data_IF_474764267171
#
_entry.id   IF_474764267171
#
_cell.length_a   1.000
_cell.length_b   1.000
_cell.length_c   1.000
_cell.angle_alpha   90.00
_cell.angle_beta   90.00
_cell.angle_gamma   90.00
#
_symmetry.space_group_name_H-M   'P 1'
#
loop_
_entity.id
_entity.type
_entity.pdbx_description
1 polymer ?
#
# COMPACT_ATOMS: atom_id res chain seq x y z
N UNK A 1 8.26 22.86 -10.07
CA UNK A 1 7.05 23.18 -10.88
C UNK A 1 6.59 24.36 -11.81
N UNK A 2 6.50 24.46 -13.19
CA UNK A 2 5.98 25.19 -14.16
C UNK A 2 4.77 25.72 -13.33
N UNK A 3 3.97 27.12 -13.15
CA UNK A 3 3.24 27.70 -13.30
C UNK A 3 1.43 26.69 -14.04
N UNK A 4 2.01 25.97 -15.11
CA UNK A 4 0.73 25.67 -15.89
C UNK A 4 0.58 23.97 -15.20
N UNK A 5 2.13 23.66 -15.18
CA UNK A 5 2.48 21.90 -14.69
C UNK A 5 1.46 21.73 -13.41
N UNK A 6 1.65 23.07 -12.40
CA UNK A 6 1.51 22.93 -11.15
C UNK A 6 -0.43 22.82 -10.87
N UNK A 7 -1.14 23.67 -12.55
CA UNK A 7 -2.11 23.83 -11.72
C UNK A 7 -2.81 22.66 -12.58
N UNK A 8 -2.64 22.01 -13.43
CA UNK A 8 -2.73 21.05 -14.13
C UNK A 8 -2.91 19.52 -13.04
N UNK A 9 -1.53 19.03 -12.26
CA UNK A 9 -1.50 18.09 -11.27
C UNK A 9 -2.62 18.84 -10.21
N UNK A 10 -2.90 19.69 -9.67
CA UNK A 10 -4.10 20.58 -8.74
C UNK A 10 -5.30 19.80 -9.23
N UNK A 11 -6.04 19.64 -10.61
CA UNK A 11 -7.22 19.76 -10.74
C UNK A 11 -7.50 18.42 -11.20
N UNK A 12 -6.19 17.57 -11.24
CA UNK A 12 -5.83 16.12 -11.65
C UNK A 12 -5.72 15.63 -10.21
N UNK A 13 -5.48 15.89 -8.93
CA UNK A 13 -5.51 15.74 -7.38
C UNK A 13 -7.22 16.07 -7.09
N UNK A 14 -7.58 17.02 -7.87
CA UNK A 14 -9.11 17.17 -7.12
C UNK A 14 -9.77 15.83 -7.71
N UNK A 15 -9.65 16.11 -8.75
CA UNK A 15 -10.30 14.40 -9.90
C UNK A 15 -9.96 13.22 -8.97
N UNK A 16 -8.67 12.87 -8.60
CA UNK A 16 -8.86 12.17 -7.72
C UNK A 16 -9.08 11.65 -6.97
N UNK A 17 -9.89 12.89 -5.61
CA UNK A 17 -10.44 12.87 -4.95
C UNK A 17 -12.40 12.84 -5.22
N UNK A 18 -12.31 13.08 -6.14
CA UNK A 18 -13.62 13.32 -6.60
C UNK A 18 -13.63 11.60 -7.01
N UNK A 19 -13.04 11.04 -7.64
CA UNK A 19 -13.37 9.45 -7.98
C UNK A 19 -12.91 8.81 -7.00
N UNK A 20 -12.40 9.17 -5.91
CA UNK A 20 -11.80 8.19 -4.83
C UNK A 20 -13.28 7.86 -4.28
N UNK A 21 -14.20 9.64 -4.06
CA UNK A 21 -15.51 9.22 -3.53
C UNK A 21 -16.42 8.27 -4.30
N UNK A 22 -16.37 8.30 -5.33
CA UNK A 22 -17.11 7.37 -5.45
C UNK A 22 -16.81 5.79 -5.87
N UNK A 23 -16.04 5.68 -5.77
CA UNK A 23 -15.51 4.31 -5.52
C UNK A 23 -15.44 4.07 -3.95
N UNK A 24 -15.13 4.71 -3.13
CA UNK A 24 -15.53 4.55 -1.66
C UNK A 24 -17.14 4.35 -1.45
N UNK A 25 -18.28 5.30 -2.19
CA UNK A 25 -19.80 4.90 -2.57
C UNK A 25 -19.84 3.23 -2.81
N UNK A 26 -19.34 2.80 -3.70
CA UNK A 26 -19.40 1.48 -4.67
C UNK A 26 -18.77 0.54 -3.42
N UNK A 27 -17.97 0.78 -2.97
CA UNK A 27 -17.23 -0.31 -2.19
C UNK A 27 -17.69 -0.47 -1.00
N UNK A 28 -18.72 0.19 -0.31
CA UNK A 28 -20.08 -0.59 0.84
C UNK A 28 -21.00 -1.34 0.41
N UNK A 29 -20.90 -1.54 -0.85
CA UNK A 29 -22.24 -2.96 -0.72
C UNK A 29 -21.15 -4.34 -1.01
N UNK A 30 -19.42 -4.28 -1.12
CA UNK A 30 -18.75 -4.97 -1.11
C UNK A 30 -18.85 -6.60 -2.65
N UNK A 31 -19.42 -5.94 -2.98
CA UNK A 31 -19.98 -6.96 -4.45
C UNK A 31 -18.73 -7.12 -5.37
N UNK A 32 -18.07 -5.88 -5.35
CA UNK A 32 -16.93 -5.85 -5.94
C UNK A 32 -15.57 -4.95 -5.28
N UNK A 33 -14.90 -6.31 -5.11
CA UNK A 33 -13.67 -6.12 -4.41
C UNK A 33 -12.75 -5.02 -5.00
N UNK A 34 -12.45 -4.84 -6.20
CA UNK A 34 -12.47 -4.00 -7.41
C UNK A 34 -12.44 -2.81 -6.37
N UNK A 35 -13.46 -2.30 -6.16
CA UNK A 35 -14.25 -0.60 -5.21
C UNK A 35 -13.11 -0.68 -4.44
N UNK A 36 -12.65 -1.27 -3.49
CA UNK A 36 -12.22 -1.32 -2.11
C UNK A 36 -10.53 -1.57 -2.84
N UNK A 37 -10.12 -1.29 -3.77
CA UNK A 37 -8.61 -1.36 -4.65
C UNK A 37 -8.65 0.03 -4.99
N UNK A 38 -9.66 0.38 -6.10
CA UNK A 38 -9.99 1.64 -6.71
C UNK A 38 -9.43 2.68 -5.48
N UNK A 39 -10.61 2.58 -4.99
CA UNK A 39 -10.85 3.54 -3.70
C UNK A 39 -9.06 4.20 -3.02
N UNK A 40 -8.72 3.24 -2.38
CA UNK A 40 -7.37 2.67 -2.26
C UNK A 40 -5.99 3.31 -2.87
N UNK A 41 -6.61 2.96 -4.20
CA UNK A 41 -5.35 3.53 -5.40
C UNK A 41 -5.17 5.17 -5.00
N UNK A 42 -6.97 5.80 -5.40
CA UNK A 42 -6.81 7.13 -5.22
C UNK A 42 -6.40 7.73 -3.87
N UNK A 43 -6.77 7.43 -2.96
CA UNK A 43 -5.66 7.91 -1.43
C UNK A 43 -4.58 7.63 -1.42
N UNK A 44 -3.94 6.56 -2.25
CA UNK A 44 -2.49 6.74 -2.40
C UNK A 44 -1.86 7.58 -2.65
N UNK A 45 -2.59 7.85 -3.89
CA UNK A 45 -2.05 8.99 -4.51
C UNK A 45 -2.12 10.61 -3.86
N UNK A 46 -3.20 10.91 -3.22
CA UNK A 46 -3.31 11.61 -2.72
C UNK A 46 -2.37 12.25 -1.19
N UNK A 47 -2.17 10.90 -0.73
CA UNK A 47 -1.41 10.65 0.57
C UNK A 47 -0.01 10.99 0.21
N UNK A 48 0.67 10.30 -0.77
CA UNK A 48 2.15 10.59 -2.00
C UNK A 48 2.71 11.61 -1.99
N UNK A 49 1.44 12.40 -2.60
CA UNK A 49 1.98 14.19 -2.79
C UNK A 49 1.87 15.05 -1.52
N UNK A 50 0.87 14.56 -0.59
CA UNK A 50 1.02 15.06 0.76
C UNK A 50 2.37 15.16 1.44
N UNK A 51 2.93 13.93 1.57
CA UNK A 51 4.11 13.43 1.80
C UNK A 51 5.26 14.07 1.26
N UNK A 52 5.57 14.07 -0.40
CA UNK A 52 6.27 14.73 -1.25
C UNK A 52 6.87 16.40 -0.37
N UNK A 53 5.16 17.10 -0.24
CA UNK A 53 5.56 18.40 -0.01
C UNK A 53 5.67 19.15 1.56
N UNK A 54 5.63 17.62 2.17
CA UNK A 54 5.87 18.07 3.22
C UNK A 54 4.26 18.13 4.55
N UNK A 55 3.56 17.94 4.43
CA UNK A 55 1.77 18.30 4.69
C UNK A 55 1.50 17.14 5.59
N UNK A 56 2.48 16.64 6.23
CA UNK A 56 1.79 15.35 7.03
C UNK A 56 0.82 15.58 8.34
N UNK A 57 1.37 16.74 8.98
CA UNK A 57 0.35 17.19 9.92
C UNK A 57 -0.92 17.55 9.68
N UNK A 58 -1.67 18.02 8.62
CA UNK A 58 -2.26 18.43 7.98
C UNK A 58 -4.08 17.48 8.32
N UNK A 59 -4.60 18.28 9.09
CA UNK A 59 -6.21 17.24 9.45
C UNK A 59 -6.58 16.13 8.62
N UNK A 60 -6.28 16.91 7.03
CA UNK A 60 -7.38 16.64 5.82
C UNK A 60 -6.08 14.98 5.89
N UNK A 61 -4.51 15.22 5.51
CA UNK A 61 -4.19 14.00 5.89
C UNK A 61 -4.13 12.76 6.67
N UNK A 62 -4.75 13.54 7.92
CA UNK A 62 -4.45 12.52 8.98
C UNK A 62 -5.71 11.83 8.65
N UNK A 63 -6.63 12.02 7.94
CA UNK A 63 -8.35 11.21 8.29
C UNK A 63 -7.86 10.42 6.92
N UNK A 64 -7.43 10.86 5.73
CA UNK A 64 -6.95 10.14 4.26
C UNK A 64 -6.08 8.54 5.12
N UNK A 65 -4.87 9.17 5.93
CA UNK A 65 -3.90 8.04 6.44
C UNK A 65 -4.76 6.66 7.40
N UNK A 66 -6.30 7.34 8.23
CA UNK A 66 -6.99 6.17 8.58
C UNK A 66 -7.98 6.01 7.51
N UNK A 67 -8.48 6.63 6.76
CA UNK A 67 -9.58 5.56 5.68
C UNK A 67 -7.90 4.81 5.07
N UNK A 68 -7.02 5.20 4.00
CA UNK A 68 -5.91 4.07 3.84
C UNK A 68 -5.99 3.05 4.46
N UNK A 69 -5.44 3.03 5.91
CA UNK A 69 -5.80 2.06 6.31
C UNK A 69 -6.97 0.98 6.53
N UNK A 70 -7.86 1.37 6.98
CA UNK A 70 -9.44 0.67 6.79
C UNK A 70 -9.44 0.09 5.29
N UNK A 71 -9.32 0.52 4.62
CA UNK A 71 -9.22 0.50 3.16
C UNK A 71 -8.30 -1.17 2.84
N UNK A 72 -7.14 -1.04 3.82
CA UNK A 72 -6.03 -1.70 3.42
C UNK A 72 -6.31 -2.90 4.17
N UNK A 73 -6.88 -3.18 5.45
CA UNK A 73 -7.21 -4.05 6.14
C UNK A 73 -8.59 -5.16 5.56
N UNK A 74 -9.17 -4.67 4.56
CA UNK A 74 -9.80 -5.39 4.05
C UNK A 74 -9.40 -5.76 2.42
N UNK A 75 -8.89 -5.03 1.61
CA UNK A 75 -7.86 -5.46 0.28
C UNK A 75 -7.39 -6.27 1.26
N UNK A 76 -6.39 -6.61 2.16
CA UNK A 76 -5.47 -7.45 2.19
C UNK A 76 -5.83 -8.79 2.44
N UNK A 77 -6.88 -8.73 2.86
CA UNK A 77 -7.78 -10.08 3.20
C UNK A 77 -8.69 -10.47 1.91
N UNK A 78 -8.92 -9.68 1.09
CA UNK A 78 -9.79 -9.98 -0.17
C UNK A 78 -8.78 -10.63 -1.17
N UNK A 79 -7.05 -10.03 -1.30
CA UNK A 79 -6.57 -10.88 -1.84
C UNK A 79 -5.79 -12.08 -0.97
N UNK A 80 -5.86 -12.07 -0.52
CA UNK A 80 -5.33 -13.96 0.51
C UNK A 80 -6.79 -14.61 -0.05
N UNK A 81 -8.32 -14.15 0.36
CA UNK A 81 -8.84 -15.09 0.03
C UNK A 81 -8.90 -15.50 -1.77
N UNK A 82 -8.96 -14.28 -2.52
CA UNK A 82 -8.34 -14.87 -3.85
C UNK A 82 -7.24 -15.67 -4.31
N UNK A 83 -6.52 -15.91 -3.75
CA UNK A 83 -4.81 -16.49 -3.60
C UNK A 83 -4.88 -17.44 -2.55
N UNK A 84 -6.34 -17.96 -1.78
CA UNK A 84 -6.22 -18.85 -1.11
C UNK A 84 -6.71 -20.49 -2.34
N UNK A 85 -5.88 -21.94 -1.97
CA UNK A 85 -7.05 -22.82 -2.59
C UNK A 85 -8.00 -23.22 -2.32
N UNK A 86 -8.93 -23.84 -2.52
CA UNK A 86 -10.32 -24.97 -1.97
C UNK A 86 -10.30 -26.43 -2.02
N UNK A 87 -8.69 -27.00 -2.78
CA UNK A 87 -8.84 -28.18 -2.72
C UNK A 87 -8.71 -29.25 -1.62
N UNK A 88 -8.77 -28.49 -0.49
CA UNK A 88 -8.35 -29.30 0.89
C UNK A 88 -9.27 -29.03 1.81
N UNK A 89 -9.99 -29.83 2.78
CA UNK A 89 -10.50 -29.29 3.55
C UNK A 89 -9.98 -28.48 4.63
N UNK A 90 -8.55 -28.70 5.18
CA UNK A 90 -8.01 -27.75 5.67
C UNK A 90 -7.98 -26.43 5.24
N UNK A 91 -7.80 -26.22 3.71
CA UNK A 91 -7.93 -25.02 2.97
C UNK A 91 -9.35 -24.38 2.81
N UNK A 92 -10.91 -25.23 3.01
CA UNK A 92 -11.74 -24.47 3.10
C UNK A 92 -12.00 -24.16 4.96
N UNK A 93 -11.31 -24.72 5.60
CA UNK A 93 -11.45 -23.96 6.90
C UNK A 93 -10.11 -23.27 7.26
N UNK A 94 -9.53 -22.94 6.55
CA UNK A 94 -8.67 -21.41 6.64
C UNK A 94 -9.55 -20.20 5.66
N UNK A 95 -9.84 -20.21 4.21
CA UNK A 95 -10.46 -19.73 3.74
C UNK A 95 -11.72 -19.23 4.39
N UNK A 96 -12.64 -19.68 5.70
CA UNK A 96 -13.58 -19.21 6.22
C UNK A 96 -13.06 -18.51 7.47
N UNK A 97 -11.98 -19.02 7.93
CA UNK A 97 -11.12 -17.98 8.90
C UNK A 97 -11.01 -16.34 8.51
N UNK A 98 -10.53 -16.88 7.28
CA UNK A 98 -10.14 -15.16 6.80
C UNK A 98 -11.31 -14.92 6.35
N UNK A 99 -12.47 -15.14 5.79
CA UNK A 99 -13.51 -14.63 5.18
C UNK A 99 -14.67 -14.23 6.76
N UNK A 100 -14.12 -14.96 7.58
CA UNK A 100 -15.09 -14.06 9.27
C UNK A 100 -14.06 -13.20 9.52
N UNK A 101 -12.32 -12.79 9.49
CA UNK A 101 -11.95 -11.86 9.55
C UNK A 101 -12.26 -10.39 9.20
N UNK A 102 -12.70 -11.04 7.26
CA UNK A 102 -12.24 -10.13 6.44
C UNK A 102 -14.11 -8.99 6.37
N UNK A 103 -15.23 -10.27 7.21
CA UNK A 103 -16.62 -9.75 7.68
C UNK A 103 -16.67 -8.65 8.52
N UNK A 104 -15.73 -8.67 9.85
CA UNK A 104 -15.06 -8.00 10.76
C UNK A 104 -14.85 -6.36 9.98
N UNK A 105 -13.81 -6.78 9.10
CA UNK A 105 -13.21 -5.25 8.58
C UNK A 105 -13.93 -4.21 7.52
N UNK A 106 -14.61 -5.30 7.12
CA UNK A 106 -15.82 -4.44 6.24
C UNK A 106 -16.50 -3.54 7.13
N UNK A 107 -17.17 -4.13 7.88
CA UNK A 107 -18.32 -3.61 9.14
C UNK A 107 -17.43 -2.04 9.77
N UNK A 108 -16.36 -2.68 10.00
CA UNK A 108 -15.27 -1.42 10.48
C UNK A 108 -15.00 -0.59 9.86
N UNK A 109 -14.61 -0.52 8.03
CA UNK A 109 -14.41 0.38 7.06
C UNK A 109 -15.80 1.20 6.97
N UNK A 110 -17.11 0.36 6.75
CA UNK A 110 -18.34 1.21 6.98
C UNK A 110 -18.46 2.05 8.03
N UNK A 111 -18.08 1.66 9.27
CA UNK A 111 -18.25 2.82 10.41
C UNK A 111 -16.74 3.68 10.10
N UNK A 112 -16.08 3.55 9.67
CA UNK A 112 -15.02 4.58 9.31
C UNK A 112 -15.26 5.62 8.13
N UNK A 113 -15.90 5.18 7.10
CA UNK A 113 -16.22 5.85 6.23
C UNK A 113 -17.57 6.46 7.16
N UNK A 114 -18.45 6.19 7.51
CA UNK A 114 -19.76 7.14 7.74
C UNK A 114 -19.13 8.37 9.30
N UNK A 115 -18.18 7.44 9.31
CA UNK A 115 -17.54 8.63 10.60
C UNK A 115 -16.73 10.14 9.97
N UNK A 116 -16.04 9.53 8.88
CA UNK A 116 -15.11 10.61 8.45
C UNK A 116 -15.80 11.32 6.96
N UNK A 117 -15.98 10.29 6.28
CA UNK A 117 -16.76 11.20 4.78
C UNK A 117 -17.74 11.38 5.32
N UNK A 118 -17.98 12.96 4.63
CA UNK A 118 -18.87 13.93 4.44
C UNK A 118 -18.63 15.06 4.28
N UNK A 119 -19.42 15.86 3.57
CA UNK A 119 -19.44 17.26 2.70
C UNK A 119 -18.66 18.40 3.78
N UNK A 120 -18.59 18.21 4.82
CA UNK A 120 -17.24 19.21 5.64
C UNK A 120 -15.77 18.64 5.39
N UNK A 121 -15.93 17.03 4.94
CA UNK A 121 -14.14 16.51 4.91
C UNK A 121 -14.07 17.25 3.14
N UNK A 122 -14.97 16.91 2.46
CA UNK A 122 -14.65 17.23 0.80
C UNK A 122 -14.42 19.04 0.78
N UNK A 123 -15.30 19.59 1.35
CA UNK A 123 -15.05 20.95 1.42
C UNK A 123 -13.87 21.17 1.87
N UNK A 124 -13.40 20.35 2.73
CA UNK A 124 -11.76 20.52 3.11
C UNK A 124 -10.50 20.39 2.49
N UNK A 125 -10.97 18.99 1.81
CA UNK A 125 -9.87 18.59 0.62
C UNK A 125 -10.10 19.35 -0.25
N UNK A 126 -11.05 20.06 -0.77
CA UNK A 126 -11.02 20.72 -2.14
C UNK A 126 -10.21 22.30 -1.73
N UNK A 127 -10.24 22.82 -0.18
CA UNK A 127 -9.61 24.12 0.17
C UNK A 127 -7.89 23.67 0.62
N UNK A 128 -7.73 22.30 1.11
CA UNK A 128 -6.57 21.87 1.16
C UNK A 128 -5.42 21.29 -0.82
N UNK A 129 -6.32 21.12 -1.18
CA UNK A 129 -5.49 20.56 -2.27
C UNK A 129 -5.41 21.88 -3.28
N UNK A 130 -6.25 23.04 -3.77
CA UNK A 130 -6.75 24.48 -4.30
C UNK A 130 -5.50 25.47 -3.56
N UNK A 131 -5.05 24.93 -2.23
CA UNK A 131 -4.29 26.16 -1.05
C UNK A 131 -3.09 25.65 -0.64
N UNK A 132 -3.04 25.00 0.53
CA UNK A 132 -1.81 24.84 1.06
C UNK A 132 -0.55 23.53 0.10
N UNK A 133 -1.52 22.52 -0.35
CA UNK A 133 -0.80 21.89 -1.46
C UNK A 133 -0.56 22.16 -2.55
N UNK A 134 -1.22 23.43 -3.62
CA UNK A 134 -0.61 24.10 -4.79
C UNK A 134 1.07 24.52 -4.14
N UNK A 135 0.41 25.61 -3.28
CA UNK A 135 1.16 26.60 -2.93
C UNK A 135 2.61 25.62 -2.73
N UNK A 136 2.52 25.12 -2.48
CA UNK A 136 3.79 23.80 -1.61
C UNK A 136 4.65 23.57 -3.04
N UNK A 137 3.69 22.97 -4.32
CA UNK A 137 4.20 22.71 -5.33
C UNK A 137 4.77 23.47 -5.87
N UNK A 138 3.96 24.66 -6.26
CA UNK A 138 4.74 26.04 -7.23
C UNK A 138 6.08 26.32 -6.75
N UNK A 139 6.43 25.65 -5.40
CA UNK A 139 7.69 25.85 -4.85
C UNK A 139 9.19 24.78 -4.90
N UNK A 140 8.62 23.54 -5.76
CA UNK A 140 9.28 22.46 -5.36
C UNK A 140 9.08 21.92 -7.02
N UNK A 141 10.65 21.61 -7.84
CA UNK A 141 10.80 21.39 -8.75
C UNK A 141 10.30 19.94 -8.66
N UNK A 142 9.82 19.08 -9.31
CA UNK A 142 9.20 17.55 -9.62
C UNK A 142 10.82 16.92 -9.72
N UNK A 143 12.11 17.56 -10.38
CA UNK A 143 13.39 16.38 -9.97
C UNK A 143 13.79 16.52 -8.90
N UNK A 144 13.28 17.73 -7.60
CA UNK A 144 13.30 17.82 -6.12
C UNK A 144 12.64 16.78 -5.58
N UNK A 145 11.67 17.00 -6.15
CA UNK A 145 10.62 16.36 -5.61
C UNK A 145 11.31 13.89 -6.27
N UNK A 146 11.29 14.06 -7.41
CA UNK A 146 12.08 12.87 -7.34
C UNK A 146 13.10 12.26 -7.04
N UNK A 147 14.18 13.57 -6.70
CA UNK A 147 15.55 13.32 -6.17
C UNK A 147 15.42 12.50 -4.38
N UNK A 148 14.21 13.63 -3.75
CA UNK A 148 13.84 13.37 -1.99
C UNK A 148 13.00 11.87 -1.88
N UNK A 149 12.73 11.47 -3.33
CA UNK A 149 11.79 9.94 -3.13
C UNK A 149 13.07 9.19 -3.34
N UNK A 150 14.13 9.19 -4.07
CA UNK A 150 15.45 8.36 -4.71
C UNK A 150 15.77 8.23 -3.57
N UNK A 151 16.53 9.30 -2.69
CA UNK A 151 17.29 8.92 -1.60
C UNK A 151 16.41 8.23 -0.36
N UNK A 152 15.30 8.38 -0.42
CA UNK A 152 14.92 7.82 0.85
C UNK A 152 14.92 6.28 0.52
N UNK A 153 14.69 6.00 -0.60
CA UNK A 153 14.67 4.36 -1.19
C UNK A 153 16.39 4.07 -1.15
N UNK A 154 16.81 4.61 -1.50
CA UNK A 154 18.82 4.51 -1.57
C UNK A 154 19.18 4.25 0.37
N UNK A 155 19.00 4.93 0.99
CA UNK A 155 18.87 5.02 2.70
C UNK A 155 18.32 3.43 2.82
N UNK A 156 17.16 3.39 2.53
CA UNK A 156 16.53 1.94 3.04
C UNK A 156 17.29 0.71 2.28
N UNK A 157 17.51 0.80 1.27
CA UNK A 157 18.18 -0.71 0.52
C UNK A 157 19.58 -0.54 1.29
N UNK A 158 20.14 0.32 1.58
CA UNK A 158 21.46 0.53 2.26
C UNK A 158 21.62 -0.55 3.99
N UNK A 159 20.38 0.54 4.63
CA UNK A 159 19.64 -0.47 5.82
C UNK A 159 19.31 -1.85 5.76
N UNK A 160 18.49 -2.41 4.51
CA UNK A 160 18.73 -3.74 4.40
C UNK A 160 19.74 -4.67 3.92
N UNK A 161 20.18 -3.73 2.75
CA UNK A 161 22.09 -4.42 2.52
C UNK A 161 22.79 -4.69 4.01
N UNK A 162 22.86 -4.20 4.98
CA UNK A 162 23.38 -4.52 6.58
C UNK A 162 22.93 -5.30 7.14
N UNK A 163 22.07 -5.58 7.04
CA UNK A 163 21.48 -7.40 7.93
C UNK A 163 21.53 -8.21 7.86
N UNK A 164 21.70 -8.85 8.33
CA UNK A 164 22.32 -10.65 7.90
C UNK A 164 21.30 -11.41 8.22
N UNK A 165 21.23 -12.98 7.26
CA UNK A 165 20.55 -13.81 7.85
C UNK A 165 20.33 -14.05 9.27
N UNK A 166 21.07 -13.73 10.00
CA UNK A 166 21.24 -14.36 11.40
C UNK A 166 20.21 -13.02 11.94
N UNK A 167 19.64 -12.17 11.49
CA UNK A 167 18.79 -11.17 12.22
C UNK A 167 17.30 -11.38 12.17
N UNK A 168 17.03 -12.34 11.66
CA UNK A 168 15.59 -13.24 12.28
C UNK A 168 14.40 -11.69 11.58
N UNK A 169 13.19 -11.93 12.66
CA UNK A 169 12.84 -11.20 12.78
C UNK A 169 13.11 -9.54 11.87
N UNK A 170 14.14 -8.75 12.22
CA UNK A 170 14.75 -7.64 11.88
C UNK A 170 15.19 -7.40 10.60
N UNK A 171 15.52 -8.42 9.98
CA UNK A 171 15.15 -8.58 8.43
C UNK A 171 14.03 -8.57 7.76
N UNK A 172 13.15 -9.03 7.99
CA UNK A 172 11.73 -8.90 7.75
C UNK A 172 10.91 -7.33 7.43
N UNK A 173 11.49 -6.97 8.95
CA UNK A 173 11.03 -5.32 9.28
C UNK A 173 11.76 -4.66 8.07
N UNK A 174 13.21 -4.73 8.11
CA UNK A 174 13.62 -3.64 6.82
C UNK A 174 13.30 -4.47 5.46
N UNK A 175 13.11 -5.24 5.39
CA UNK A 175 12.53 -5.75 3.88
C UNK A 175 11.08 -4.92 3.63
N UNK A 176 10.48 -4.60 4.77
CA UNK A 176 8.72 -4.32 4.39
C UNK A 176 9.27 -2.66 4.75
N UNK A 177 10.53 -2.15 5.46
CA UNK A 177 10.51 -0.38 5.03
C UNK A 177 11.37 -0.51 3.59
N UNK A 178 11.99 -1.48 3.43
CA UNK A 178 12.54 -1.30 1.63
C UNK A 178 11.16 -1.26 0.90
N UNK A 179 10.69 -2.04 1.08
CA UNK A 179 9.05 -1.73 0.26
C UNK A 179 8.46 -0.79 0.00
N UNK A 180 8.17 -0.78 1.62
CA UNK A 180 7.38 1.03 1.57
C UNK A 180 7.94 2.20 0.69
N UNK A 181 9.66 2.16 0.44
CA UNK A 181 10.23 3.20 0.22
C UNK A 181 10.28 3.01 -1.35
N UNK A 182 10.37 1.85 -1.78
CA UNK A 182 10.65 1.53 -3.25
C UNK A 182 8.78 1.83 -3.86
N UNK A 183 7.79 1.21 -3.50
CA UNK A 183 6.70 1.92 -3.44
C UNK A 183 6.42 3.25 -3.98
N UNK A 184 6.62 3.86 -2.59
CA UNK A 184 6.71 5.74 -2.32
C UNK A 184 7.32 6.52 -3.89
N UNK A 185 8.94 5.85 -3.77
CA UNK A 185 9.46 5.84 -4.99
C UNK A 185 8.60 5.77 -6.51
N UNK A 186 8.85 4.72 -6.80
CA UNK A 186 8.01 4.38 -7.84
C UNK A 186 6.65 5.42 -8.35
N UNK A 187 5.63 5.20 -7.11
CA UNK A 187 4.29 6.18 -7.31
C UNK A 187 5.14 7.74 -8.03
N UNK A 188 6.12 8.49 -7.04
CA UNK A 188 6.36 9.56 -7.25
C UNK A 188 6.98 9.32 -9.07
N UNK A 189 7.82 8.81 -9.31
CA UNK A 189 8.14 8.69 -10.42
C UNK A 189 6.66 8.63 -11.63
N UNK A 190 6.02 7.30 -11.16
CA UNK A 190 4.99 7.31 -12.02
C UNK A 190 3.96 8.09 -12.38
N UNK A 191 3.84 8.85 -11.20
CA UNK A 191 2.97 10.12 -11.16
C UNK A 191 3.34 11.50 -11.53
N UNK A 192 4.61 11.68 -11.32
CA UNK A 192 5.35 12.38 -12.07
C UNK A 192 5.95 12.49 -14.00
N UNK A 193 5.98 11.21 -13.94
CA UNK A 193 6.03 10.99 -15.60
C UNK A 193 5.56 12.04 -16.56
N UNK A 194 4.50 12.44 -16.62
CA UNK A 194 3.31 13.70 -17.24
C UNK A 194 4.18 14.81 -17.31
N UNK A 195 5.07 15.36 -16.27
CA UNK A 195 5.86 16.66 -15.95
C UNK A 195 7.03 15.98 -16.39
N UNK A 196 7.56 15.51 -16.60
CA UNK A 196 9.48 14.89 -16.58
C UNK A 196 9.82 14.18 -17.86
N UNK A 197 10.97 14.57 -18.36
CA UNK A 197 11.53 13.25 -19.15
C UNK A 197 11.80 12.08 -18.83
N UNK A 198 11.63 11.60 -17.40
CA UNK A 198 11.84 10.20 -16.71
C UNK A 198 11.28 8.90 -18.20
N UNK A 199 12.32 8.39 -18.54
CA UNK A 199 11.91 7.29 -19.25
C UNK A 199 11.16 6.13 -18.35
N UNK A 200 10.22 5.91 -19.44
CA UNK A 200 9.14 4.21 -18.79
C UNK A 200 9.86 3.29 -17.71
N UNK A 201 11.34 3.21 -18.44
CA UNK A 201 11.98 2.41 -18.19
C UNK A 201 12.49 2.65 -16.23
N UNK A 202 12.90 3.45 -16.20
CA UNK A 202 12.69 3.92 -14.76
C UNK A 202 11.22 3.30 -13.53
N UNK A 203 10.60 3.58 -13.97
CA UNK A 203 9.09 3.10 -13.20
C UNK A 203 9.30 1.57 -13.89
N UNK A 204 9.55 0.75 -15.01
CA UNK A 204 9.46 -0.44 -14.74
C UNK A 204 10.89 -1.66 -13.99
N UNK A 205 11.84 -0.56 -13.78
CA UNK A 205 12.60 -1.08 -12.40
C UNK A 205 12.36 -1.17 -11.27
N UNK A 206 12.03 0.03 -10.99
CA UNK A 206 11.42 0.09 -9.77
C UNK A 206 10.12 -1.10 -9.39
N UNK A 207 9.41 -1.14 -10.35
CA UNK A 207 8.07 -2.39 -10.41
C UNK A 207 8.70 -3.97 -10.24
N UNK A 208 9.65 -3.92 -11.07
CA UNK A 208 10.44 -5.38 -10.43
C UNK A 208 10.83 -5.78 -9.27
N UNK A 209 11.36 -4.22 -8.60
CA UNK A 209 11.96 -4.46 -7.40
C UNK A 209 10.32 -4.51 -6.49
N UNK A 210 9.33 -3.87 -6.74
CA UNK A 210 8.22 -3.94 -6.20
C UNK A 210 7.03 -5.66 -5.76
N UNK A 211 7.64 -6.01 -6.88
CA UNK A 211 6.80 -7.42 -6.97
C UNK A 211 7.67 -8.05 -6.24
N UNK A 212 9.16 -8.07 -6.30
CA UNK A 212 9.59 -9.14 -5.58
C UNK A 212 9.82 -8.72 -4.29
N UNK A 213 9.52 -7.72 -3.60
CA UNK A 213 9.14 -7.20 -2.50
C UNK A 213 7.55 -7.50 -1.87
N UNK A 214 6.90 -7.39 -3.02
CA UNK A 214 5.57 -7.68 -2.82
C UNK A 214 5.79 -9.07 -2.28
N UNK A 215 5.77 -9.75 -2.96
CA UNK A 215 5.83 -11.36 -2.76
C UNK A 215 6.27 -11.99 -1.61
N UNK A 216 7.25 -11.30 -1.54
CA UNK A 216 7.65 -11.76 -0.29
C UNK A 216 6.87 -11.08 1.38
N UNK A 217 6.16 -9.76 1.21
CA UNK A 217 5.67 -9.10 2.65
C UNK A 217 3.99 -10.38 2.13
N UNK A 218 3.63 -11.13 1.42
CA UNK A 218 2.29 -11.34 0.92
C UNK A 218 2.58 -12.79 1.71
N UNK A 219 3.93 -13.60 1.28
CA UNK A 219 4.13 -15.15 2.07
C UNK A 219 4.43 -14.44 3.35
N UNK A 220 4.78 -13.27 4.12
CA UNK A 220 5.06 -13.54 5.49
C UNK A 220 3.44 -12.60 6.37
N UNK A 221 3.00 -11.98 5.50
CA UNK A 221 1.26 -11.98 5.60
C UNK A 221 0.58 -13.30 6.16
N UNK A 222 0.86 -14.36 5.17
CA UNK A 222 -0.19 -15.49 4.95
C UNK A 222 0.91 -16.09 6.15
N UNK A 223 2.19 -16.54 6.42
CA UNK A 223 2.64 -17.34 7.23
C UNK A 223 2.21 -16.63 9.02
N UNK A 224 2.00 -15.74 9.35
CA UNK A 224 1.52 -14.76 10.39
C UNK A 224 -0.07 -15.07 10.77
N UNK A 225 -0.74 -15.45 9.21
CA UNK A 225 -2.27 -15.85 9.39
C UNK A 225 -2.76 -17.14 9.69
N UNK A 226 -1.50 -17.84 8.95
CA UNK A 226 -1.41 -19.61 9.37
C UNK A 226 -0.83 -19.82 11.14
N UNK A 227 -0.18 -18.91 11.49
CA UNK A 227 0.03 -18.68 13.12
C UNK A 227 -1.08 -18.40 13.99
N UNK A 228 -1.99 -17.38 13.05
CA UNK A 228 -3.40 -17.30 14.14
C UNK A 228 -4.45 -18.14 14.11
N UNK A 229 -4.38 -19.20 13.37
CA UNK A 229 -5.38 -20.21 12.62
C UNK A 229 -5.74 -21.46 13.45
N UNK A 230 -6.31 -21.18 14.61
CA UNK A 230 -6.57 -22.53 15.36
C UNK A 230 -7.76 -23.40 14.29
N UNK A 231 -7.20 -24.84 14.44
CA UNK A 231 -7.37 -26.12 13.95
C UNK A 231 -7.99 -26.85 15.22
N UNK A 232 -8.75 -27.74 14.93
CA UNK A 232 -9.04 -29.23 15.17
C UNK A 232 -8.23 -30.01 15.78
N UNK A 233 -7.90 -30.69 16.47
CA UNK A 233 -6.65 -31.43 16.86
C UNK A 233 -6.23 -32.75 15.60
N UNK A 234 -6.87 -32.78 14.74
CA UNK A 234 -6.95 -33.54 13.53
C UNK A 234 -6.23 -33.17 12.94
N UNK A 235 -6.07 -31.49 12.56
CA UNK A 235 -5.82 -30.81 11.78
C UNK A 235 -4.18 -30.21 11.68
N UNK A 236 -3.74 -30.26 13.17
CA UNK A 236 -2.81 -29.75 13.86
C UNK A 236 -1.31 -29.90 13.06
N UNK A 237 -1.08 -31.00 12.67
CA UNK A 237 0.24 -31.69 12.22
C UNK A 237 -0.11 -31.16 10.82
N UNK A 238 -1.27 -31.11 10.06
CA UNK A 238 -0.73 -30.48 8.40
C UNK A 238 -0.57 -28.76 8.58
N UNK A 239 -1.50 -28.11 10.01
CA UNK A 239 -1.21 -26.92 10.43
C UNK A 239 0.25 -26.27 10.43
N UNK A 240 1.20 -27.33 11.19
CA UNK A 240 2.32 -27.34 11.13
C UNK A 240 3.20 -27.79 10.26
N UNK A 241 2.47 -28.52 9.57
CA UNK A 241 3.12 -28.59 8.05
C UNK A 241 3.18 -27.41 7.06
N UNK A 242 2.11 -26.49 7.17
CA UNK A 242 1.86 -25.47 6.19
C UNK A 242 2.56 -24.57 6.99
N UNK A 243 2.61 -24.15 8.21
CA UNK A 243 3.54 -23.20 8.78
C UNK A 243 5.26 -23.16 8.47
N UNK A 244 5.87 -24.81 8.37
CA UNK A 244 7.01 -25.01 7.98
C UNK A 244 7.40 -24.50 6.39
N UNK A 245 6.27 -25.06 5.75
CA UNK A 245 6.73 -24.59 4.24
C UNK A 245 6.49 -23.20 4.32
N UNK A 246 5.53 -22.21 4.61
CA UNK A 246 5.48 -21.02 4.39
C UNK A 246 7.10 -20.25 4.81
N UNK A 247 7.60 -20.47 6.06
CA UNK A 247 8.92 -20.12 6.95
C UNK A 247 10.06 -20.38 5.78
N UNK A 248 10.18 -21.61 5.52
CA UNK A 248 11.23 -21.95 4.35
C UNK A 248 11.01 -21.34 2.69
N UNK A 249 9.76 -20.80 2.28
CA UNK A 249 9.56 -20.31 1.50
C UNK A 249 10.06 -18.64 1.36
N UNK A 250 9.31 -18.02 2.74
CA UNK A 250 10.14 -16.76 3.39
C UNK A 250 11.49 -16.35 3.45
N UNK A 251 12.50 -17.70 3.89
CA UNK A 251 13.72 -17.51 4.18
C UNK A 251 14.62 -17.43 2.75
N UNK A 252 13.79 -18.59 2.09
CA UNK A 252 14.61 -18.74 0.45
C UNK A 252 14.14 -17.05 0.11
N UNK A 253 13.18 -16.63 -0.20
CA UNK A 253 12.74 -15.89 -1.10
C UNK A 253 13.54 -14.49 -0.17
N UNK A 254 13.89 -13.89 0.85
CA UNK A 254 14.33 -13.24 1.50
C UNK A 254 15.57 -13.49 0.62
N UNK A 255 16.59 -14.63 0.57
CA UNK A 255 17.73 -14.77 0.65
C UNK A 255 18.42 -14.37 -1.10
N UNK A 256 17.10 -14.60 -1.99
CA UNK A 256 17.33 -14.31 -3.23
C UNK A 256 16.62 -12.81 -3.76
N UNK A 257 16.61 -12.00 -2.91
CA UNK A 257 16.41 -10.32 -3.00
C UNK A 257 17.49 -9.84 -4.12
N UNK A 258 17.19 -9.71 -5.35
CA UNK A 258 17.68 -8.87 -6.28
C UNK A 258 17.61 -7.67 -6.32
N UNK A 259 18.04 -6.24 -5.76
CA UNK A 259 18.06 -4.90 -5.37
C UNK A 259 18.43 -4.61 -6.73
N UNK A 260 17.53 -3.60 -7.49
CA UNK A 260 17.68 -2.72 -8.45
C UNK A 260 19.09 -1.35 -8.16
N UNK A 261 19.88 -1.07 -8.64
CA UNK A 261 20.59 0.07 -9.06
C UNK A 261 20.04 0.94 -9.63
N UNK A 262 19.94 2.28 -8.51
CA UNK A 262 19.72 3.57 -8.90
C UNK A 262 19.84 3.74 -10.81
#
# INVERSE_FOLDING_TARGET
MNHRDTEKLTFELLETWSTFNHYAKEAQTFENPEDVHQARIRLRKLITFARLVDLTEEPVYLIWKRLMHAFGEVRDLDVQLEATSNKTEMDQLFANHVALQLQGKRSTLIETMHLLISNELDRSVRRFLAGPMTKRLKRMSEKELIHAAEKRYEKKREQFEKVQRKDGTKRVERMHELRLATKAYRYTVEYLRPYTHQPKSAVDRLKATQTQLGNINDTYQRLERWRSFEVPSIYQEERLRQIKRLEDELRSALDQIEIAHG
#
